data_IF_948905067217
#
_entry.id   IF_948905067217
#
_cell.length_a   1.000
_cell.length_b   1.000
_cell.length_c   1.000
_cell.angle_alpha   90.00
_cell.angle_beta   90.00
_cell.angle_gamma   90.00
#
_symmetry.space_group_name_H-M   'P 1'
#
loop_
_entity.id
_entity.type
_entity.pdbx_description
1 polymer ?
#
# COMPACT_ATOMS: atom_id res chain seq x y z
N UNK A 1 25.82 48.28 -1.79
CA UNK A 1 26.44 46.92 -1.61
C UNK A 1 26.34 46.00 -2.15
N UNK A 2 26.70 45.48 -3.56
CA UNK A 2 26.45 44.58 -4.95
C UNK A 2 27.32 43.33 -4.24
N UNK A 3 26.91 41.80 -3.81
CA UNK A 3 27.40 40.80 -3.83
C UNK A 3 26.38 39.98 -4.97
N UNK A 4 27.10 39.76 -6.39
CA UNK A 4 26.62 38.86 -7.01
C UNK A 4 27.21 37.44 -6.76
N UNK A 5 26.28 36.23 -6.64
CA UNK A 5 27.45 35.08 -6.89
C UNK A 5 26.62 34.18 -8.15
N UNK A 6 27.76 34.26 -9.24
CA UNK A 6 28.08 33.47 -10.18
C UNK A 6 28.58 32.04 -9.91
N UNK A 7 27.77 30.75 -10.19
CA UNK A 7 28.58 29.15 -9.39
C UNK A 7 28.18 29.00 -11.23
N UNK A 8 29.17 28.27 -11.61
CA UNK A 8 29.26 27.67 -12.86
C UNK A 8 28.97 26.58 -13.50
N UNK A 9 28.15 26.35 -14.48
CA UNK A 9 28.07 24.95 -14.80
C UNK A 9 29.40 23.72 -14.92
N UNK A 10 29.44 22.92 -14.33
CA UNK A 10 30.37 21.76 -15.07
C UNK A 10 29.63 20.36 -15.97
N UNK A 11 29.66 20.65 -16.78
CA UNK A 11 29.48 19.00 -17.90
C UNK A 11 30.12 18.01 -17.26
N UNK A 12 29.30 17.12 -17.17
CA UNK A 12 30.25 15.72 -17.01
C UNK A 12 29.00 14.62 -17.62
N UNK A 13 29.01 14.69 -19.32
CA UNK A 13 28.78 13.56 -19.85
C UNK A 13 30.05 12.36 -18.94
N UNK A 14 28.86 10.76 -18.82
CA UNK A 14 29.78 9.68 -19.22
C UNK A 14 28.85 8.88 -19.30
N UNK A 15 28.81 8.69 -20.63
CA UNK A 15 28.12 7.50 -21.45
C UNK A 15 28.92 5.72 -20.68
N UNK A 16 27.99 5.07 -19.92
CA UNK A 16 28.18 4.55 -19.76
C UNK A 16 27.36 2.94 -20.59
N UNK A 17 28.06 2.08 -21.69
CA UNK A 17 27.77 1.17 -22.39
C UNK A 17 28.09 0.06 -21.67
N UNK A 18 26.96 -0.72 -22.04
CA UNK A 18 26.92 -2.14 -22.35
C UNK A 18 26.77 -3.03 -20.88
N UNK A 19 25.72 -3.42 -20.97
CA UNK A 19 25.35 -5.05 -21.30
C UNK A 19 24.12 -5.55 -21.38
N UNK A 20 23.74 -5.61 -23.04
CA UNK A 20 22.66 -6.34 -23.33
C UNK A 20 22.63 -7.27 -23.18
N UNK A 21 21.26 -7.93 -22.10
CA UNK A 21 21.33 -9.12 -21.57
C UNK A 21 19.72 -9.74 -22.51
N UNK A 22 20.59 -10.59 -23.29
CA UNK A 22 19.52 -11.51 -23.71
C UNK A 22 18.66 -12.33 -22.80
N UNK A 23 17.59 -12.39 -22.29
CA UNK A 23 17.09 -13.78 -22.17
C UNK A 23 15.87 -13.99 -22.80
N UNK A 24 15.68 -15.35 -23.35
CA UNK A 24 15.04 -16.14 -24.62
C UNK A 24 13.54 -15.99 -23.39
N UNK A 25 12.72 -15.70 -24.91
CA UNK A 25 11.77 -15.89 -24.66
C UNK A 25 11.07 -17.17 -24.66
N UNK A 26 11.31 -17.96 -23.20
CA UNK A 26 9.94 -19.30 -24.14
C UNK A 26 8.95 -19.45 -24.34
N UNK A 27 8.40 -19.38 -25.14
CA UNK A 27 6.78 -19.89 -25.82
C UNK A 27 6.25 -20.86 -25.30
N UNK A 28 5.54 -20.91 -24.82
CA UNK A 28 4.96 -21.74 -24.38
C UNK A 28 3.71 -21.83 -25.34
N UNK A 29 3.38 -22.51 -26.10
CA UNK A 29 2.43 -23.45 -26.96
C UNK A 29 1.25 -24.24 -26.46
N UNK A 30 0.39 -23.66 -26.26
CA UNK A 30 -0.64 -24.66 -25.48
C UNK A 30 -1.68 -24.95 -26.71
N UNK A 31 -1.57 -26.00 -27.19
CA UNK A 31 -2.18 -26.32 -28.69
C UNK A 31 -3.81 -26.39 -28.00
N UNK A 32 -4.54 -25.90 -28.41
CA UNK A 32 -6.05 -25.60 -28.73
C UNK A 32 -6.61 -26.60 -29.26
N UNK A 33 -7.77 -27.32 -28.63
CA UNK A 33 -8.30 -28.13 -29.22
C UNK A 33 -10.29 -28.09 -28.72
N UNK A 34 -11.03 -27.81 -29.84
CA UNK A 34 -12.50 -27.29 -29.12
C UNK A 34 -13.30 -26.27 -29.93
N UNK A 35 -13.94 -26.40 -31.00
CA UNK A 35 -14.84 -25.52 -31.70
C UNK A 35 -15.68 -25.14 -31.05
N UNK A 36 -16.31 -23.74 -30.99
CA UNK A 36 -17.49 -23.77 -31.51
C UNK A 36 -18.20 -21.88 -31.21
N UNK A 37 -18.93 -21.42 -32.50
CA UNK A 37 -19.73 -20.14 -32.58
C UNK A 37 -19.70 -19.03 -32.18
N UNK A 38 -19.54 -18.32 -33.37
CA UNK A 38 -20.38 -16.95 -33.20
C UNK A 38 -20.82 -16.34 -32.63
N UNK A 39 -20.20 -15.09 -32.02
CA UNK A 39 -21.12 -13.64 -31.98
C UNK A 39 -20.27 -12.70 -31.78
N UNK A 40 -19.85 -11.38 -32.79
CA UNK A 40 -19.45 -10.29 -33.20
C UNK A 40 -20.53 -9.89 -32.23
N UNK A 41 -20.35 -8.74 -30.91
CA UNK A 41 -20.63 -7.34 -30.82
C UNK A 41 -19.61 -6.23 -30.82
N UNK A 42 -20.04 -5.22 -31.46
CA UNK A 42 -18.83 -3.83 -31.29
C UNK A 42 -19.12 -3.39 -29.76
N UNK A 43 -18.37 -2.83 -29.19
CA UNK A 43 -18.96 -1.70 -28.33
C UNK A 43 -18.56 -2.09 -26.68
N UNK A 44 -17.16 -1.03 -26.29
CA UNK A 44 -18.12 0.01 -25.32
C UNK A 44 -16.86 -1.08 -23.77
N UNK A 45 -16.54 0.00 -22.84
CA UNK A 45 -15.39 0.07 -21.47
C UNK A 45 -14.67 -0.67 -21.85
N UNK A 46 -13.54 0.06 -21.58
CA UNK A 46 -12.32 -0.31 -20.54
C UNK A 46 -12.95 -0.70 -19.24
N UNK A 47 -13.47 -1.63 -19.13
CA UNK A 47 -13.61 -2.23 -17.82
C UNK A 47 -12.35 -1.60 -16.46
N UNK A 48 -12.39 -0.99 -15.58
CA UNK A 48 -11.75 -0.83 -14.60
C UNK A 48 -12.12 -1.80 -13.81
N UNK A 49 -11.12 -2.97 -13.33
CA UNK A 49 -11.03 -3.73 -12.49
C UNK A 49 -10.78 -3.15 -11.39
N UNK A 50 -11.55 -2.56 -10.15
CA UNK A 50 -10.91 -2.38 -9.52
C UNK A 50 -11.13 -3.56 -8.22
N UNK A 51 -10.49 -4.93 -8.73
CA UNK A 51 -10.65 -5.50 -7.90
C UNK A 51 -9.90 -5.65 -6.55
N UNK A 52 -10.37 -6.16 -5.38
CA UNK A 52 -10.36 -5.59 -4.34
C UNK A 52 -10.57 -7.35 -4.19
N UNK A 53 -9.12 -7.32 -3.61
CA UNK A 53 -8.47 -9.26 -4.05
C UNK A 53 -8.39 -9.31 -2.84
N UNK A 54 -9.06 -10.63 -2.18
CA UNK A 54 -9.11 -11.27 -1.00
C UNK A 54 -7.92 -12.00 -0.79
N UNK A 55 -6.84 -11.87 0.57
CA UNK A 55 -5.89 -11.90 1.16
C UNK A 55 -5.37 -13.43 0.43
N UNK A 56 -4.59 -13.62 -0.29
CA UNK A 56 -3.43 -14.48 -0.34
C UNK A 56 -3.26 -15.43 0.61
N UNK A 57 -2.86 -16.48 1.31
CA UNK A 57 -2.73 -17.06 2.67
C UNK A 57 -1.46 -17.56 2.84
N UNK A 58 -0.54 -17.43 1.75
CA UNK A 58 1.05 -17.37 1.43
C UNK A 58 1.45 -16.43 1.56
N UNK A 59 1.40 -15.33 1.24
CA UNK A 59 1.72 -14.09 0.45
C UNK A 59 2.42 -13.36 2.28
N UNK A 60 1.32 -13.22 2.89
CA UNK A 60 1.50 -12.37 4.21
C UNK A 60 0.98 -11.04 4.01
N UNK A 61 0.33 -10.61 2.81
CA UNK A 61 -0.16 -9.13 2.48
C UNK A 61 -1.55 -9.93 2.97
N UNK A 62 -2.46 -9.04 3.76
CA UNK A 62 -3.91 -8.90 3.99
C UNK A 62 -4.71 -7.96 2.94
N UNK A 63 -3.64 -7.12 2.32
CA UNK A 63 -4.67 -6.07 1.57
C UNK A 63 -3.65 -5.36 0.07
N UNK A 64 -4.17 -4.75 -0.91
CA UNK A 64 -3.76 -4.17 -1.53
C UNK A 64 -4.45 -2.91 -2.06
N UNK A 65 -3.63 -1.37 -2.45
CA UNK A 65 -4.39 -0.74 -3.04
C UNK A 65 -3.16 0.01 -3.66
N UNK A 66 -2.85 0.12 -4.76
CA UNK A 66 -1.94 0.30 -5.71
C UNK A 66 -2.35 1.43 -7.39
N UNK A 67 -1.04 1.73 -7.57
CA UNK A 67 -1.41 3.23 -8.47
C UNK A 67 -0.28 2.39 -9.84
N UNK A 68 -1.31 2.63 -10.98
CA UNK A 68 -0.73 1.71 -12.48
C UNK A 68 0.86 2.75 -12.78
N UNK A 69 1.68 2.70 -13.05
CA UNK A 69 3.49 3.50 -13.10
C UNK A 69 3.99 3.34 -11.73
N UNK A 70 3.18 3.31 -10.52
CA UNK A 70 3.86 3.48 -8.91
C UNK A 70 4.51 2.46 -8.79
N UNK A 71 5.38 1.88 -7.61
CA UNK A 71 6.42 1.37 -7.05
C UNK A 71 5.57 1.36 -5.58
N UNK A 72 4.76 0.13 -5.43
CA UNK A 72 4.18 -0.10 -4.40
C UNK A 72 5.06 -0.18 -3.09
N UNK A 73 4.91 0.69 -1.98
CA UNK A 73 4.85 0.75 -0.37
C UNK A 73 4.84 -0.33 0.16
N UNK A 74 4.57 -0.34 1.57
CA UNK A 74 4.56 -1.79 2.54
C UNK A 74 3.84 -0.87 4.33
N UNK A 75 3.05 -1.19 4.41
CA UNK A 75 2.18 -0.91 5.41
C UNK A 75 2.40 -1.70 6.73
N UNK A 76 2.84 -2.02 7.28
CA UNK A 76 3.14 -3.00 8.12
C UNK A 76 2.03 -2.46 9.34
N UNK A 77 1.06 -2.69 10.12
CA UNK A 77 -0.19 -2.43 10.88
C UNK A 77 0.49 -3.56 12.10
N UNK A 78 1.05 -3.06 13.32
CA UNK A 78 1.45 -3.58 14.43
C UNK A 78 0.23 -3.42 15.32
N UNK A 79 0.03 -4.59 16.36
CA UNK A 79 -0.86 -4.44 17.51
C UNK A 79 0.13 -4.98 18.57
N UNK A 80 0.36 -3.92 19.58
CA UNK A 80 0.98 -4.57 20.62
C UNK A 80 0.51 -4.16 22.42
N UNK A 81 1.16 -4.16 22.87
CA UNK A 81 0.94 -3.84 24.45
C UNK A 81 1.51 -3.10 24.99
N UNK A 82 1.39 -1.95 25.96
CA UNK A 82 2.22 -0.67 26.58
C UNK A 82 3.70 -1.11 26.78
N UNK A 83 3.67 -3.01 27.20
CA UNK A 83 4.78 -3.10 27.24
C UNK A 83 5.82 -3.95 26.14
N UNK A 84 5.63 -3.73 25.11
CA UNK A 84 5.49 -3.87 23.59
C UNK A 84 5.20 -5.58 23.32
N UNK A 85 4.71 -6.46 24.03
CA UNK A 85 4.17 -7.90 23.48
C UNK A 85 3.60 -7.63 22.41
N UNK A 86 3.11 -8.97 21.60
CA UNK A 86 2.29 -9.00 20.34
C UNK A 86 0.83 -8.84 21.09
N UNK A 87 0.16 -8.66 20.04
CA UNK A 87 -1.46 -9.06 20.21
C UNK A 87 -1.73 -9.37 19.01
N UNK A 88 -2.38 -10.78 18.91
CA UNK A 88 -3.00 -11.35 17.85
C UNK A 88 -4.23 -11.18 17.54
N UNK A 89 -5.01 -11.71 16.55
CA UNK A 89 -6.22 -11.89 16.25
C UNK A 89 -6.99 -10.47 16.55
N UNK A 90 -6.52 -8.82 15.77
CA UNK A 90 -7.02 -7.71 16.28
C UNK A 90 -7.04 -7.79 14.77
N UNK A 91 -9.27 -6.92 14.60
CA UNK A 91 -9.53 -6.36 13.41
C UNK A 91 -9.15 -5.24 13.50
N UNK A 92 -7.81 -4.84 11.82
CA UNK A 92 -7.56 -3.83 11.81
C UNK A 92 -8.23 -3.01 10.29
N UNK A 93 -8.70 -1.79 9.97
CA UNK A 93 -9.02 -0.92 8.87
C UNK A 93 -8.09 0.02 7.97
N UNK A 94 -7.63 -0.06 7.12
CA UNK A 94 -6.58 0.95 6.51
C UNK A 94 -7.66 1.80 5.63
N UNK A 95 -7.55 3.05 5.32
CA UNK A 95 -8.78 3.31 4.58
C UNK A 95 -7.72 4.45 3.89
N UNK A 96 -7.88 4.79 2.55
CA UNK A 96 -7.38 5.91 2.18
C UNK A 96 -7.87 7.77 2.26
N UNK A 97 -7.12 8.37 2.14
CA UNK A 97 -7.62 9.45 1.97
C UNK A 97 -7.87 10.24 0.79
N UNK A 98 -8.79 10.99 0.10
CA UNK A 98 -8.90 11.03 -1.19
C UNK A 98 -8.28 12.63 -1.40
N UNK A 99 -8.42 13.60 -0.19
CA UNK A 99 -7.66 14.74 -0.48
C UNK A 99 -6.53 15.32 1.04
N UNK A 100 -5.34 14.60 0.67
CA UNK A 100 -3.89 14.94 1.10
C UNK A 100 -2.95 15.25 0.73
N UNK A 101 -1.96 16.25 1.50
CA UNK A 101 -0.53 16.43 0.72
C UNK A 101 0.36 15.31 1.91
N UNK A 102 1.04 13.75 1.14
CA UNK A 102 1.68 12.89 1.75
C UNK A 102 2.99 13.33 1.79
N UNK A 103 3.55 14.63 0.99
CA UNK A 103 4.74 14.98 0.90
C UNK A 103 4.70 16.17 2.54
N UNK A 104 3.93 17.07 2.37
CA UNK A 104 3.66 18.03 3.12
C UNK A 104 3.48 17.69 4.56
N UNK A 105 2.71 15.96 4.67
CA UNK A 105 1.89 15.13 6.12
C UNK A 105 0.68 16.22 6.06
N UNK A 106 0.36 16.64 5.77
CA UNK A 106 -1.08 17.51 5.59
C UNK A 106 -2.54 17.11 5.63
N UNK A 107 -3.15 17.14 6.17
CA UNK A 107 -4.58 16.70 5.66
C UNK A 107 -5.54 18.08 5.41
N UNK A 108 -5.68 18.52 4.97
CA UNK A 108 -6.46 19.72 4.93
C UNK A 108 -7.89 19.59 5.45
N UNK A 109 -8.50 20.75 6.45
CA UNK A 109 -9.69 20.54 7.26
C UNK A 109 -11.00 20.27 6.50
N UNK A 110 -11.43 19.30 6.61
CA UNK A 110 -12.73 18.79 5.79
C UNK A 110 -12.36 17.63 4.99
N UNK A 111 -11.40 16.87 4.35
CA UNK A 111 -10.82 16.03 4.21
C UNK A 111 -11.73 14.81 4.39
N UNK A 112 -12.01 14.48 3.62
CA UNK A 112 -12.81 13.14 3.83
C UNK A 112 -12.19 11.49 3.47
N UNK A 113 -12.29 10.64 4.75
CA UNK A 113 -11.86 9.10 4.00
C UNK A 113 -12.62 8.70 2.79
N UNK A 114 -11.56 8.03 1.95
CA UNK A 114 -11.64 7.65 0.67
C UNK A 114 -12.97 6.37 0.98
N UNK A 115 -13.78 6.26 0.07
CA UNK A 115 -14.28 4.96 -0.17
C UNK A 115 -13.49 3.65 -0.12
N UNK A 116 -12.48 3.46 -0.18
CA UNK A 116 -11.39 2.40 -0.26
C UNK A 116 -11.30 1.81 0.95
N UNK A 117 -11.57 0.49 2.23
CA UNK A 117 -10.96 0.31 2.97
C UNK A 117 -10.87 -1.08 3.12
N UNK A 118 -9.06 -1.12 3.11
CA UNK A 118 -8.68 -2.35 3.46
C UNK A 118 -8.71 -3.05 4.84
N UNK A 119 -9.11 -3.98 5.16
CA UNK A 119 -9.47 -4.70 6.36
C UNK A 119 -8.28 -6.00 6.44
N UNK A 120 -8.05 -6.37 7.41
CA UNK A 120 -6.88 -7.61 7.91
C UNK A 120 -7.51 -7.96 9.72
N UNK A 121 -7.25 -8.99 9.86
CA UNK A 121 -6.90 -9.25 10.98
C UNK A 121 -5.37 -9.49 11.60
N UNK A 122 -4.60 -9.14 12.08
CA UNK A 122 -3.37 -9.29 12.71
C UNK A 122 -2.72 -11.10 12.91
N UNK A 123 -1.85 -11.38 12.61
CA UNK A 123 -0.87 -12.68 12.77
C UNK A 123 -0.78 -12.73 13.93
N UNK A 124 -0.38 -13.97 14.49
CA UNK A 124 0.23 -14.30 15.64
C UNK A 124 1.67 -13.24 16.54
N UNK A 125 2.08 -12.73 15.24
CA UNK A 125 2.94 -11.65 15.60
C UNK A 125 2.84 -10.24 15.81
N UNK A 126 1.23 -10.17 15.90
CA UNK A 126 0.38 -9.14 16.06
C UNK A 126 0.99 -8.10 14.56
N UNK A 127 1.00 -8.14 13.36
CA UNK A 127 1.33 -8.13 12.40
C UNK A 127 0.68 -7.81 11.03
N UNK A 128 -0.70 -7.16 10.61
CA UNK A 128 -1.25 -7.34 9.38
C UNK A 128 -0.22 -5.98 8.44
N UNK A 129 0.02 -6.72 7.20
CA UNK A 129 1.00 -6.11 6.04
C UNK A 129 -0.48 -5.71 4.47
N UNK A 130 0.23 -4.55 4.54
CA UNK A 130 -0.67 -4.10 3.31
C UNK A 130 0.18 -3.77 2.21
N UNK A 131 -0.03 -3.65 0.85
CA UNK A 131 0.72 -2.79 0.15
C UNK A 131 -0.20 -2.01 -0.70
N UNK A 132 0.45 -0.43 -0.65
CA UNK A 132 -0.26 0.63 -0.28
C UNK A 132 1.13 1.43 -1.53
N UNK A 133 -0.12 2.41 -2.00
CA UNK A 133 0.21 3.48 -3.32
C UNK A 133 0.77 4.77 -2.54
N UNK A 134 1.57 5.83 -2.81
CA UNK A 134 2.09 6.97 -1.96
C UNK A 134 0.37 7.76 -2.07
N UNK A 135 0.18 8.26 -0.55
CA UNK A 135 -1.23 8.72 0.14
C UNK A 135 -1.02 8.64 1.49
N UNK A 136 -2.36 9.38 2.08
CA UNK A 136 -2.27 9.49 3.39
C UNK A 136 -3.30 8.22 3.53
N UNK A 137 -3.39 7.72 4.49
CA UNK A 137 -4.19 6.73 5.54
C UNK A 137 -4.58 7.01 6.80
N UNK A 138 -5.89 6.68 7.22
CA UNK A 138 -6.47 6.35 8.06
C UNK A 138 -6.15 4.65 8.72
N UNK A 139 -5.26 4.22 9.96
CA UNK A 139 -5.84 3.32 10.28
C UNK A 139 -6.29 2.81 12.11
N UNK A 140 -7.10 2.08 12.28
CA UNK A 140 -7.71 1.68 13.19
C UNK A 140 -8.45 0.33 13.90
N UNK A 141 -8.74 0.53 15.01
CA UNK A 141 -8.42 -1.10 15.11
C UNK A 141 -10.67 -1.27 15.06
N UNK A 142 -11.13 -1.86 14.41
CA UNK A 142 -12.41 -2.36 14.25
C UNK A 142 -13.12 -2.89 15.22
N UNK A 143 -12.54 -3.79 16.14
CA UNK A 143 -12.61 -4.29 17.24
C UNK A 143 -11.99 -4.41 17.96
N UNK A 144 -12.30 -4.74 19.45
CA UNK A 144 -11.14 -5.27 20.27
C UNK A 144 -10.99 -7.19 20.37
N UNK A 145 -10.12 -7.79 20.49
CA UNK A 145 -10.13 -8.76 20.84
C UNK A 145 -10.86 -8.91 22.69
N UNK A 146 -11.34 -10.40 22.93
CA UNK A 146 -11.87 -10.77 24.27
C UNK A 146 -11.14 -10.22 25.29
N UNK A 147 -10.83 -9.23 26.01
CA UNK A 147 -10.13 -9.23 27.30
C UNK A 147 -9.03 -8.02 27.13
N UNK A 148 -9.00 -7.88 25.89
CA UNK A 148 -8.10 -6.69 25.58
C UNK A 148 -8.44 -5.64 25.21
N UNK A 149 -7.89 -4.37 26.06
CA UNK A 149 -8.70 -3.10 26.43
C UNK A 149 -7.44 -2.06 25.26
N UNK A 150 -7.40 -1.55 24.28
CA UNK A 150 -6.94 -0.56 23.35
C UNK A 150 -7.14 0.77 24.01
N UNK A 151 -5.79 1.19 23.84
CA UNK A 151 -5.15 2.46 24.74
C UNK A 151 -5.18 3.37 23.05
N UNK A 152 -4.29 2.58 21.61
CA UNK A 152 -5.18 3.35 21.06
C UNK A 152 -6.12 3.16 20.60
N UNK A 153 -7.22 3.98 20.81
CA UNK A 153 -8.63 4.58 20.31
C UNK A 153 -8.94 5.75 18.77
N UNK A 154 -9.90 4.95 18.05
CA UNK A 154 -10.25 5.82 17.08
C UNK A 154 -9.03 5.68 15.97
N UNK A 155 -9.31 6.54 15.18
CA UNK A 155 -8.95 6.54 13.86
C UNK A 155 -7.59 7.51 14.17
N UNK A 156 -6.43 6.59 13.73
CA UNK A 156 -5.15 7.16 13.50
C UNK A 156 -4.73 7.73 11.88
N UNK A 157 -3.43 8.13 11.73
CA UNK A 157 -3.06 8.85 10.58
C UNK A 157 -2.30 8.41 9.95
N UNK A 158 -1.60 7.85 8.97
CA UNK A 158 0.03 7.66 8.32
C UNK A 158 -0.06 8.18 6.95
N UNK A 159 1.44 8.49 6.88
CA UNK A 159 1.34 8.93 5.00
C UNK A 159 2.43 8.08 4.68
N UNK A 160 2.32 7.76 3.04
CA UNK A 160 4.17 6.95 2.45
C UNK A 160 3.86 8.20 1.31
N UNK A 161 4.64 9.00 2.10
CA UNK A 161 5.31 10.10 0.66
C UNK A 161 6.22 9.44 -0.37
N UNK A 162 6.90 8.41 -0.22
CA UNK A 162 7.61 7.58 -1.01
C UNK A 162 7.61 6.54 -1.37
N UNK A 163 7.52 6.20 -3.13
CA UNK A 163 7.10 4.90 -3.77
C UNK A 163 8.12 3.61 -2.79
N UNK A 164 7.86 2.67 -2.74
CA UNK A 164 8.31 1.36 -2.12
C UNK A 164 9.14 1.60 -0.82
N UNK A 165 8.37 2.34 -0.34
CA UNK A 165 8.65 2.59 1.21
C UNK A 165 7.64 1.84 2.21
N UNK A 166 8.82 1.33 3.07
CA UNK A 166 7.96 -0.02 4.55
C UNK A 166 7.90 1.46 5.73
N UNK A 167 6.52 0.98 6.04
CA UNK A 167 6.19 1.92 7.30
C UNK A 167 5.48 1.33 8.44
N UNK A 168 5.89 1.22 9.56
CA UNK A 168 5.25 0.75 10.54
C UNK A 168 4.26 1.34 11.43
N UNK A 169 3.06 1.44 11.37
CA UNK A 169 1.55 1.93 11.82
C UNK A 169 1.17 1.07 13.71
N UNK A 170 1.27 1.58 14.61
CA UNK A 170 1.64 0.61 15.65
C UNK A 170 0.03 1.26 16.45
N UNK A 171 -1.15 0.41 16.91
CA UNK A 171 -1.91 0.23 17.72
C UNK A 171 -1.75 -0.36 19.14
N UNK A 172 -1.77 0.19 19.96
CA UNK A 172 -1.76 0.18 21.34
C UNK A 172 -2.34 -0.57 22.36
N UNK A 173 -2.40 -1.94 22.89
CA UNK A 173 -3.63 -2.23 24.09
C UNK A 173 -2.40 -2.24 25.65
N UNK A 174 -3.66 -2.13 26.47
CA UNK A 174 -3.13 -2.11 27.89
C UNK A 174 -2.57 -3.84 28.07
N UNK A 175 -1.24 -3.46 29.08
CA UNK A 175 -1.31 -4.79 29.49
C UNK A 175 -2.34 -5.59 30.48
N UNK A 176 -1.89 -6.66 30.36
CA UNK A 176 -3.01 -7.77 30.95
C UNK A 176 -2.83 -8.01 32.59
#
# INVERSE_FOLDING_TARGET
>A
MKRSYRWVAAHGVRESLSRVALFAAVVVTISACGAAEDARPRGSAAASEVGATTSDPGSGIAGRFTRPGQTSSTIVVRTRTVSGAAVADVPVELTLIDQCDPARQTIPTGGSAGTLGLRATTDAGGSATFLAAVGCYYYEITSSPPGRKPVTTGRQTLFLSVPGQTVDAVLTFQDR
#
